data_IF_844396742935
#
_entry.id   IF_844396742935
#
_cell.length_a   1.000
_cell.length_b   1.000
_cell.length_c   1.000
_cell.angle_alpha   90.00
_cell.angle_beta   90.00
_cell.angle_gamma   90.00
#
_symmetry.space_group_name_H-M   'P 1'
#
loop_
_entity.id
_entity.type
_entity.pdbx_description
1 polymer ?
#
# COMPACT_ATOMS: atom_id res chain seq x y z
N UNK A 1 -28.17 -35.10 -8.93
CA UNK A 1 -27.95 -33.65 -8.24
C UNK A 1 -28.95 -32.81 -9.52
N UNK A 2 -29.81 -32.04 -8.92
CA UNK A 2 -30.78 -31.08 -9.42
C UNK A 2 -30.06 -30.05 -10.15
N UNK A 3 -30.21 -29.46 -11.16
CA UNK A 3 -29.64 -28.29 -11.67
C UNK A 3 -29.91 -26.99 -10.75
N UNK A 4 -30.85 -26.52 -10.35
CA UNK A 4 -30.93 -25.43 -9.13
C UNK A 4 -30.11 -25.51 -8.11
N UNK A 5 -29.95 -26.68 -7.29
CA UNK A 5 -28.59 -27.13 -7.08
C UNK A 5 -27.12 -26.70 -6.70
N UNK A 6 -27.22 -26.90 -7.87
CA UNK A 6 -25.90 -26.91 -8.88
C UNK A 6 -25.38 -25.50 -8.91
N UNK A 7 -26.74 -24.71 -9.69
CA UNK A 7 -26.72 -23.16 -9.81
C UNK A 7 -26.52 -22.22 -8.61
N UNK A 8 -27.13 -22.43 -7.19
CA UNK A 8 -26.98 -22.06 -5.83
C UNK A 8 -25.80 -22.27 -5.14
N UNK A 9 -25.16 -23.71 -5.28
CA UNK A 9 -23.86 -23.76 -4.91
C UNK A 9 -22.72 -22.96 -5.62
N UNK A 10 -22.66 -22.61 -7.23
CA UNK A 10 -22.19 -21.77 -7.35
C UNK A 10 -22.25 -20.49 -7.40
N UNK A 11 -23.18 -19.72 -7.11
CA UNK A 11 -23.23 -18.71 -6.07
C UNK A 11 -23.16 -18.15 -4.66
N UNK A 12 -23.14 -19.18 -3.91
CA UNK A 12 -22.60 -19.59 -2.64
C UNK A 12 -20.99 -19.52 -3.05
N UNK A 13 -20.19 -19.97 -3.61
CA UNK A 13 -19.00 -20.57 -3.98
C UNK A 13 -18.55 -19.20 -4.56
N UNK A 14 -19.22 -18.54 -5.21
CA UNK A 14 -18.73 -17.30 -6.08
C UNK A 14 -18.63 -15.88 -4.40
N UNK A 15 -19.68 -16.26 -3.95
CA UNK A 15 -20.03 -15.32 -2.76
C UNK A 15 -18.11 -15.63 -1.32
N UNK A 16 -18.28 -16.74 -1.24
CA UNK A 16 -16.95 -17.16 -0.68
C UNK A 16 -15.67 -16.93 -0.96
N UNK A 17 -15.30 -17.07 -2.34
CA UNK A 17 -14.26 -16.63 -3.01
C UNK A 17 -14.10 -14.89 -2.95
N UNK A 18 -15.02 -14.33 -3.00
CA UNK A 18 -14.71 -12.86 -3.27
C UNK A 18 -15.03 -12.35 -1.62
N UNK A 19 -15.31 -12.83 -0.88
CA UNK A 19 -15.34 -12.56 1.30
C UNK A 19 -13.48 -12.67 1.17
N UNK A 20 -13.18 -13.65 0.69
CA UNK A 20 -11.76 -13.98 1.05
C UNK A 20 -10.91 -12.84 0.46
N UNK A 21 -10.22 -12.13 1.16
CA UNK A 21 -9.48 -11.06 1.17
C UNK A 21 -8.04 -11.68 0.36
N UNK A 22 -7.16 -11.35 -1.15
CA UNK A 22 -6.50 -12.16 -1.43
C UNK A 22 -4.97 -12.36 -0.27
N UNK A 23 -4.23 -13.54 -0.58
CA UNK A 23 -3.50 -13.60 0.79
C UNK A 23 -1.99 -12.95 -0.19
N UNK A 24 -1.97 -12.77 -1.48
CA UNK A 24 -0.92 -12.26 -2.20
C UNK A 24 -1.03 -10.57 -2.65
N UNK A 25 -0.70 -9.82 -2.27
CA UNK A 25 -1.20 -8.61 -2.61
C UNK A 25 0.20 -7.82 -3.64
N UNK A 26 -0.43 -7.89 -5.09
CA UNK A 26 0.39 -7.09 -6.20
C UNK A 26 0.82 -5.77 -6.44
N UNK A 27 -0.56 -4.81 -5.76
CA UNK A 27 -0.60 -3.25 -6.13
C UNK A 27 -0.03 -2.85 -4.54
N UNK A 28 0.50 -1.66 -4.99
CA UNK A 28 0.63 -1.14 -3.81
C UNK A 28 1.12 0.05 -4.11
N UNK A 29 0.69 1.43 -2.91
CA UNK A 29 0.63 2.97 -2.97
C UNK A 29 1.94 3.21 -3.96
N UNK A 30 1.37 4.26 -4.93
CA UNK A 30 2.84 4.83 -5.62
C UNK A 30 2.74 4.47 -6.77
N UNK A 31 1.68 2.70 -7.00
CA UNK A 31 2.27 2.20 -8.05
C UNK A 31 1.61 2.97 -9.38
N UNK A 32 2.05 2.92 -10.75
CA UNK A 32 1.28 3.02 -11.84
C UNK A 32 0.72 2.44 -12.61
N UNK A 33 -1.02 2.63 -12.74
CA UNK A 33 -1.70 1.41 -13.01
C UNK A 33 -2.59 1.42 -13.73
N UNK A 34 -3.13 0.71 -15.04
CA UNK A 34 -4.11 0.89 -15.85
C UNK A 34 -5.73 0.13 -15.28
N UNK A 35 -6.73 0.86 -15.86
CA UNK A 35 -8.00 0.55 -15.66
C UNK A 35 -8.23 -0.75 -16.28
N UNK A 36 -8.52 -2.24 -16.29
CA UNK A 36 -8.89 -3.27 -17.33
C UNK A 36 -10.29 -3.38 -17.59
N UNK A 37 -11.18 -2.79 -16.60
CA UNK A 37 -12.36 -3.06 -16.45
C UNK A 37 -13.23 -2.33 -15.70
N UNK A 38 -14.39 -0.91 -16.58
CA UNK A 38 -14.92 -0.23 -15.79
C UNK A 38 -15.59 0.79 -16.71
N UNK A 39 -16.25 2.07 -16.21
CA UNK A 39 -16.64 2.69 -17.16
C UNK A 39 -14.85 3.49 -17.71
N UNK A 40 -14.16 3.80 -16.59
CA UNK A 40 -12.91 4.73 -17.50
C UNK A 40 -12.12 3.51 -17.40
N UNK A 41 -12.37 2.57 -18.06
CA UNK A 41 -11.40 1.35 -18.95
C UNK A 41 -10.07 2.15 -20.10
N UNK A 42 -9.20 1.51 -19.94
CA UNK A 42 -8.35 1.90 -20.73
C UNK A 42 -7.15 3.15 -20.33
N UNK A 43 -8.21 3.94 -19.23
CA UNK A 43 -7.04 5.43 -18.14
C UNK A 43 -6.01 4.81 -17.52
N UNK A 44 -5.11 5.49 -17.35
CA UNK A 44 -3.99 5.13 -16.46
C UNK A 44 -3.69 6.13 -15.31
N UNK A 45 -3.39 5.46 -14.08
CA UNK A 45 -3.96 6.72 -12.79
C UNK A 45 -2.28 5.71 -11.74
N UNK A 46 -2.15 7.12 -10.73
CA UNK A 46 -1.14 6.03 -10.27
C UNK A 46 -1.85 6.15 -8.44
N UNK A 47 -1.54 5.12 -7.87
CA UNK A 47 -2.43 4.17 -6.65
C UNK A 47 -2.23 5.13 -5.46
N UNK A 48 -3.20 5.85 -5.33
CA UNK A 48 -3.22 7.05 -3.96
C UNK A 48 -3.10 5.90 -2.44
N UNK A 49 -4.19 5.23 -2.30
CA UNK A 49 -4.79 4.34 -1.54
C UNK A 49 -4.66 3.10 -2.25
N UNK A 50 -4.25 1.85 -1.05
CA UNK A 50 -4.95 0.42 -0.62
C UNK A 50 -5.31 -0.12 0.40
N UNK A 51 -6.80 -0.09 0.46
CA UNK A 51 -7.10 -1.35 1.14
C UNK A 51 -7.73 -2.57 0.87
N UNK A 52 -6.81 -2.96 1.80
CA UNK A 52 -6.35 -4.96 1.62
C UNK A 52 -7.57 -5.61 2.42
N UNK A 53 -8.02 -4.55 3.24
CA UNK A 53 -9.36 -5.52 4.03
C UNK A 53 -10.49 -5.70 3.38
N UNK A 54 -10.78 -4.67 2.36
CA UNK A 54 -12.16 -4.70 1.45
C UNK A 54 -11.45 -4.61 -0.50
N UNK A 55 -10.52 -5.33 -0.09
CA UNK A 55 -9.92 -5.69 -2.19
C UNK A 55 -9.99 -4.00 -2.74
N UNK A 56 -9.74 -2.81 -2.19
CA UNK A 56 -10.25 -2.15 -2.88
C UNK A 56 -8.83 -0.93 -3.20
N UNK A 57 -9.40 -0.37 -4.50
CA UNK A 57 -7.60 0.75 -4.56
C UNK A 57 -8.46 2.17 -5.60
N UNK A 58 -7.64 3.20 -4.67
CA UNK A 58 -8.03 4.19 -5.31
C UNK A 58 -7.00 4.86 -6.34
N UNK A 59 -7.26 5.22 -7.33
CA UNK A 59 -6.61 5.54 -8.19
C UNK A 59 -6.87 6.74 -8.85
N UNK A 60 -6.01 7.86 -8.94
CA UNK A 60 -5.70 9.33 -8.80
C UNK A 60 -6.08 9.60 -10.34
N UNK A 61 -7.42 10.42 -10.63
CA UNK A 61 -8.30 10.87 -11.86
C UNK A 61 -9.14 9.99 -12.46
N UNK A 62 -8.89 8.56 -11.86
CA UNK A 62 -9.85 7.31 -12.15
C UNK A 62 -11.15 7.29 -11.56
N UNK A 63 -12.14 6.86 -12.39
CA UNK A 63 -13.56 6.57 -11.39
C UNK A 63 -13.81 7.35 -10.40
N UNK A 64 -14.25 9.18 -10.84
CA UNK A 64 -14.51 10.04 -10.32
C UNK A 64 -16.03 10.07 -10.46
N UNK A 65 -16.44 10.37 -9.43
CA UNK A 65 -18.11 10.54 -8.33
C UNK A 65 -17.89 11.82 -8.26
N UNK A 66 -19.41 12.26 -8.45
CA UNK A 66 -19.66 13.78 -8.10
C UNK A 66 -19.91 14.04 -6.68
N UNK A 67 -19.71 14.72 -6.28
CA UNK A 67 -20.32 14.51 -4.49
C UNK A 67 -20.19 16.28 -4.33
N UNK A 68 -22.00 16.41 -3.75
CA UNK A 68 -22.26 17.93 -3.22
C UNK A 68 -21.53 17.53 -1.69
N UNK A 69 -20.86 18.44 -1.70
CA UNK A 69 -20.38 19.13 -0.50
C UNK A 69 -20.99 20.21 0.54
N UNK A 70 -21.87 20.19 1.32
CA UNK A 70 -22.68 21.48 1.77
C UNK A 70 -21.63 22.35 2.45
N UNK A 71 -21.98 23.58 1.66
CA UNK A 71 -20.66 24.63 2.15
C UNK A 71 -20.83 25.13 3.63
N UNK A 72 -19.73 25.14 4.54
CA UNK A 72 -19.16 25.48 6.05
C UNK A 72 -18.41 27.10 5.76
N UNK A 73 -18.64 27.28 6.91
CA UNK A 73 -17.80 29.06 7.44
C UNK A 73 -17.88 29.88 6.04
N UNK A 74 -18.52 29.90 6.06
CA UNK A 74 -18.92 31.32 4.96
C UNK A 74 -18.82 30.93 3.45
N UNK A 75 -18.44 29.55 2.98
CA UNK A 75 -18.34 28.96 1.94
C UNK A 75 -19.69 28.38 1.42
N UNK A 76 -19.99 28.93 0.37
CA UNK A 76 -21.03 28.08 -1.06
C UNK A 76 -21.09 26.77 -1.31
N UNK A 77 -21.78 25.98 -0.98
CA UNK A 77 -22.04 24.65 -1.38
C UNK A 77 -21.10 24.57 -2.63
N UNK A 78 -20.38 23.42 -3.30
CA UNK A 78 -19.92 23.02 -4.45
C UNK A 78 -20.21 21.69 -4.61
N UNK A 79 -20.24 21.16 -5.95
CA UNK A 79 -20.20 20.05 -6.28
C UNK A 79 -18.42 19.59 -6.88
N UNK A 80 -18.03 18.58 -5.91
CA UNK A 80 -16.64 18.45 -5.83
C UNK A 80 -16.44 16.98 -6.61
N UNK A 81 -15.21 16.58 -7.78
CA UNK A 81 -15.17 15.32 -8.04
C UNK A 81 -14.20 14.28 -7.25
N UNK A 82 -14.71 13.33 -6.81
CA UNK A 82 -14.09 12.62 -5.70
C UNK A 82 -13.33 11.32 -6.00
N UNK A 83 -12.66 10.91 -6.06
CA UNK A 83 -12.36 9.59 -6.66
C UNK A 83 -13.14 8.38 -5.77
N UNK A 84 -13.29 7.19 -6.45
CA UNK A 84 -14.03 6.66 -6.16
C UNK A 84 -12.76 4.94 -5.72
N UNK A 85 -13.34 4.41 -5.02
CA UNK A 85 -12.66 3.10 -4.56
C UNK A 85 -13.05 2.10 -5.94
N UNK A 86 -11.91 1.74 -6.87
CA UNK A 86 -11.54 0.38 -7.84
C UNK A 86 -11.92 -0.76 -7.12
N UNK A 87 -12.38 -1.89 -7.75
CA UNK A 87 -12.03 -3.37 -7.19
C UNK A 87 -11.00 -3.38 -7.74
N UNK A 88 -10.08 -4.56 -6.78
CA UNK A 88 -8.32 -5.28 -7.38
C UNK A 88 -8.09 -5.64 -8.51
N UNK A 89 -9.33 -6.45 -9.09
CA UNK A 89 -9.55 -7.13 -10.03
C UNK A 89 -9.29 -6.40 -11.45
N UNK A 90 -9.92 -5.26 -11.45
CA UNK A 90 -10.41 -4.40 -12.38
C UNK A 90 -9.27 -2.97 -12.46
N UNK A 91 -8.23 -3.31 -11.89
CA UNK A 91 -6.91 -2.88 -12.36
C UNK A 91 -5.48 -4.01 -12.48
N UNK A 92 -5.05 -3.06 -13.01
CA UNK A 92 -3.22 -3.86 -13.77
C UNK A 92 -2.12 -2.76 -13.68
N UNK A 93 -1.23 -3.48 -13.44
CA UNK A 93 0.23 -2.63 -13.37
C UNK A 93 0.31 -2.09 -14.53
N UNK A 94 1.24 -0.91 -14.84
CA UNK A 94 1.45 -0.09 -16.67
C UNK A 94 2.49 -0.79 -16.45
N UNK A 95 2.92 -1.45 -17.48
CA UNK A 95 4.05 -1.68 -17.58
C UNK A 95 5.23 -0.50 -18.40
N UNK A 96 6.07 0.08 -17.49
CA UNK A 96 7.27 0.99 -17.95
C UNK A 96 7.65 1.35 -18.64
N UNK A 97 7.98 0.19 -19.84
CA UNK A 97 8.20 0.72 -21.21
C UNK A 97 6.86 0.82 -22.05
N UNK A 98 6.23 -0.25 -21.90
CA UNK A 98 4.74 -0.31 -23.02
C UNK A 98 3.77 0.24 -22.41
N UNK A 99 3.72 0.88 -21.63
CA UNK A 99 2.23 1.56 -20.51
C UNK A 99 1.15 0.80 -20.89
N UNK A 100 1.25 -0.65 -21.45
CA UNK A 100 0.03 -1.49 -21.53
C UNK A 100 -0.55 -2.08 -19.99
N UNK A 101 -1.82 -2.69 -19.73
CA UNK A 101 -1.94 -3.33 -18.73
C UNK A 101 -1.46 -4.66 -18.34
N UNK A 102 -0.04 -5.14 -17.77
CA UNK A 102 0.58 -6.67 -17.65
C UNK A 102 0.30 -6.80 -15.98
N UNK A 103 0.64 -8.36 -16.39
CA UNK A 103 0.72 -9.31 -15.31
C UNK A 103 1.79 -8.80 -14.81
N UNK A 104 2.20 -8.95 -13.44
CA UNK A 104 3.52 -9.09 -12.80
C UNK A 104 3.78 -10.73 -11.84
N UNK A 105 5.04 -11.08 -11.32
CA UNK A 105 5.69 -12.11 -11.14
C UNK A 105 6.60 -11.61 -10.45
N UNK A 106 6.79 -11.85 -8.96
CA UNK A 106 7.90 -11.58 -7.68
C UNK A 106 9.17 -12.18 -7.96
N UNK A 107 10.06 -11.70 -7.66
CA UNK A 107 11.56 -12.55 -8.18
C UNK A 107 12.47 -11.51 -6.83
N UNK A 108 13.64 -12.53 -6.89
CA UNK A 108 14.50 -12.09 -6.06
C UNK A 108 15.99 -11.75 -7.33
N UNK A 109 16.47 -10.30 -7.21
CA UNK A 109 17.58 -10.40 -7.50
C UNK A 109 19.05 -10.89 -7.08
N UNK A 110 19.75 -10.87 -7.56
CA UNK A 110 21.42 -11.48 -6.77
C UNK A 110 21.57 -10.71 -5.38
N UNK A 111 21.29 -9.31 -5.56
CA UNK A 111 21.77 -8.46 -3.87
C UNK A 111 20.50 -9.12 -2.89
N UNK A 112 19.82 -10.06 -3.47
CA UNK A 112 18.69 -10.44 -2.48
C UNK A 112 17.33 -9.64 -2.27
N UNK A 113 17.50 -8.37 -3.08
CA UNK A 113 16.03 -7.33 -2.94
C UNK A 113 15.13 -8.12 -3.64
N UNK A 114 13.88 -7.91 -3.37
CA UNK A 114 12.85 -8.75 -3.54
C UNK A 114 11.86 -7.37 -4.28
N UNK A 115 12.00 -7.84 -5.76
CA UNK A 115 11.52 -7.44 -6.93
C UNK A 115 9.77 -7.69 -7.85
N UNK A 116 9.36 -7.03 -8.36
CA UNK A 116 7.99 -7.67 -9.71
C UNK A 116 8.68 -7.56 -10.95
N UNK A 117 8.61 -8.69 -11.60
CA UNK A 117 8.76 -8.39 -12.89
C UNK A 117 7.67 -8.31 -14.10
N UNK A 118 7.75 -7.78 -14.62
CA UNK A 118 6.35 -7.76 -15.95
C UNK A 118 5.91 -9.07 -16.75
N UNK A 119 4.94 -9.35 -17.06
CA UNK A 119 4.83 -10.86 -17.31
C UNK A 119 3.63 -10.55 -18.80
N UNK A 120 3.84 -11.84 -19.73
CA UNK A 120 2.43 -11.62 -20.69
C UNK A 120 3.15 -10.96 -21.79
N UNK A 121 2.20 -11.90 -22.94
CA UNK A 121 2.26 -11.18 -24.66
C UNK A 121 2.33 -9.36 -24.68
N UNK A 122 1.96 -8.74 -23.79
CA UNK A 122 2.19 -6.89 -23.92
C UNK A 122 3.18 -6.77 -22.87
N UNK A 123 4.01 -7.76 -22.44
CA UNK A 123 5.12 -7.06 -21.26
C UNK A 123 6.16 -6.85 -21.84
N UNK A 124 7.37 -6.08 -21.45
CA UNK A 124 8.90 -5.44 -21.80
C UNK A 124 9.00 -7.13 -21.04
N UNK A 125 8.95 -7.66 -19.96
CA UNK A 125 9.77 -8.25 -19.13
C UNK A 125 11.02 -7.49 -18.25
N UNK A 126 10.53 -5.77 -17.85
CA UNK A 126 11.07 -5.06 -16.63
C UNK A 126 10.69 -5.28 -15.67
N UNK A 127 11.69 -5.07 -14.88
CA UNK A 127 11.62 -4.80 -13.80
C UNK A 127 10.74 -3.80 -12.71
N UNK A 128 9.93 -3.83 -12.43
CA UNK A 128 9.03 -2.68 -11.08
C UNK A 128 9.32 -2.31 -9.98
N UNK A 129 10.06 -1.87 -9.17
CA UNK A 129 10.32 -1.88 -7.83
C UNK A 129 8.96 -2.06 -7.35
N UNK A 130 9.31 -2.49 -5.67
CA UNK A 130 7.75 -2.01 -4.65
C UNK A 130 8.20 -0.93 -4.39
N UNK A 131 7.34 -0.07 -4.68
CA UNK A 131 7.30 2.01 -3.95
C UNK A 131 7.60 1.31 -2.63
N UNK A 132 8.16 2.29 -2.05
CA UNK A 132 8.65 2.48 -0.95
C UNK A 132 7.00 2.51 0.25
N UNK A 133 6.65 2.03 0.88
CA UNK A 133 5.17 2.39 1.56
C UNK A 133 5.70 3.36 2.38
N UNK A 134 4.91 4.54 2.02
CA UNK A 134 5.37 5.72 2.94
C UNK A 134 5.55 5.29 4.46
N UNK A 135 6.55 5.34 4.77
CA UNK A 135 7.35 5.19 6.40
C UNK A 135 6.33 5.83 7.24
N UNK A 136 5.86 5.69 8.29
CA UNK A 136 5.49 6.21 9.38
C UNK A 136 6.61 8.23 9.14
N UNK A 137 5.83 9.10 8.71
CA UNK A 137 6.06 10.42 8.28
C UNK A 137 6.84 10.53 9.49
N UNK A 138 8.32 11.28 9.01
CA UNK A 138 9.34 11.38 10.27
C UNK A 138 8.56 12.53 10.68
N UNK A 139 7.63 13.00 11.39
CA UNK A 139 7.08 14.14 12.68
C UNK A 139 7.95 15.34 12.55
N UNK A 140 7.48 16.11 12.10
CA UNK A 140 8.49 17.27 12.08
C UNK A 140 9.34 17.78 13.05
N UNK A 141 10.54 17.40 13.02
CA UNK A 141 12.05 17.36 13.90
C UNK A 141 12.45 18.16 14.09
N UNK A 142 11.32 18.90 15.06
CA UNK A 142 11.98 19.73 15.96
C UNK A 142 12.39 19.29 17.41
N UNK A 143 13.36 19.40 17.77
CA UNK A 143 13.64 19.13 19.23
C UNK A 143 12.69 19.45 20.35
N UNK A 144 11.72 19.39 20.63
CA UNK A 144 10.71 19.73 21.69
C UNK A 144 11.25 20.30 23.18
N UNK A 145 10.33 21.00 24.20
CA UNK A 145 11.24 20.90 25.28
C UNK A 145 11.36 19.87 26.10
N UNK A 146 10.74 18.89 26.09
CA UNK A 146 10.96 17.36 26.35
C UNK A 146 11.95 16.24 25.57
N UNK A 147 12.18 16.75 24.55
CA UNK A 147 12.87 15.95 23.60
C UNK A 147 14.70 15.52 23.89
N UNK A 148 15.39 14.62 23.79
CA UNK A 148 16.40 15.26 23.73
C UNK A 148 17.52 14.48 22.60
N UNK A 149 18.30 15.66 22.75
CA UNK A 149 19.30 15.91 21.44
C UNK A 149 19.89 14.39 21.44
N UNK A 150 20.14 14.14 19.81
CA UNK A 150 20.35 13.55 19.07
C UNK A 150 21.79 12.68 19.72
N UNK A 151 22.64 13.79 20.07
CA UNK A 151 24.17 13.49 20.00
C UNK A 151 23.80 12.91 21.94
N UNK A 152 23.11 13.59 22.84
CA UNK A 152 23.18 12.59 24.28
C UNK A 152 22.10 11.25 24.09
N UNK A 153 21.28 11.00 23.04
CA UNK A 153 20.57 9.64 23.17
C UNK A 153 21.37 8.61 22.56
N UNK A 154 22.52 9.14 21.77
CA UNK A 154 23.07 8.09 21.09
C UNK A 154 24.95 7.42 21.95
N UNK A 155 24.91 8.52 23.05
CA UNK A 155 25.78 8.58 23.79
C UNK A 155 25.74 6.29 24.64
N UNK A 156 26.76 5.93 24.47
CA UNK A 156 27.04 4.62 25.18
C UNK A 156 27.06 5.28 26.11
N UNK A 157 26.53 4.98 27.38
CA UNK A 157 26.91 5.47 28.69
C UNK A 157 26.94 4.20 29.92
N UNK A 158 26.42 2.90 29.28
CA UNK A 158 26.61 1.32 29.95
C UNK A 158 27.95 0.82 29.76
N UNK A 159 28.42 0.67 31.08
CA UNK A 159 29.80 0.24 31.40
C UNK A 159 29.87 -1.12 31.37
N UNK A 160 28.79 -1.76 31.42
CA UNK A 160 28.60 -3.18 31.66
C UNK A 160 28.23 -3.50 33.06
N UNK A 161 28.60 -2.96 34.54
CA UNK A 161 28.30 -3.09 35.39
C UNK A 161 26.34 -3.22 36.05
N UNK A 162 26.44 -4.02 36.98
CA UNK A 162 24.76 -4.12 37.55
C UNK A 162 24.93 -3.02 38.27
N UNK A 163 23.52 -2.24 38.13
CA UNK A 163 22.72 -0.78 38.51
C UNK A 163 23.02 -0.80 40.11
N UNK A 164 22.65 -1.87 40.91
CA UNK A 164 22.63 -1.92 41.91
C UNK A 164 24.38 -2.25 42.52
N UNK A 165 25.30 -2.54 41.70
CA UNK A 165 26.59 -2.56 42.13
C UNK A 165 27.33 -1.20 41.89
N UNK A 166 26.98 -0.59 40.73
CA UNK A 166 27.16 0.71 40.48
C UNK A 166 26.59 1.83 41.09
N UNK A 167 25.60 1.65 42.12
CA UNK A 167 24.78 3.00 42.89
C UNK A 167 24.87 2.85 44.40
N UNK A 168 25.65 1.23 44.95
CA UNK A 168 26.02 0.47 46.39
C UNK A 168 27.50 0.58 46.31
N UNK A 169 28.02 1.78 45.62
CA UNK A 169 29.38 1.84 44.97
C UNK A 169 30.28 0.62 45.48
N UNK A 170 30.06 -0.44 44.77
CA UNK A 170 30.64 -1.84 44.59
C UNK A 170 31.09 -2.07 43.38
N UNK A 171 32.10 -1.43 43.11
CA UNK A 171 33.33 -1.65 41.95
C UNK A 171 33.95 -3.23 42.46
N UNK A 172 33.59 -3.93 41.40
CA UNK A 172 33.86 -5.25 41.54
C UNK A 172 35.37 -5.54 41.66
N UNK A 173 35.82 -5.79 42.90
CA UNK A 173 36.97 -6.43 43.03
C UNK A 173 36.88 -7.94 43.54
N UNK A 174 37.28 -9.14 42.51
CA UNK A 174 36.87 -10.03 42.78
C UNK A 174 36.55 -10.78 41.96
#
# INVERSE_FOLDING_TARGET
>A
MSSAFRKSARKVKKLLRNAIAPTSWNLHAGDRVVVRAGRDKGQTGTIARVDRENTRVWVTGTNLVKRHVRGRDGRPGEIVGVEAPLHYSNVAIADPETGAAVRVCRMFLDDGTKVRVTRGARASGSVVPIPGGKGRGVRASGVGPADAKISEARRETRSGSGLLDVLRGRSGGG
#
